data_IF_604609825465
#
_entry.id   IF_604609825465
#
_cell.length_a   1.000
_cell.length_b   1.000
_cell.length_c   1.000
_cell.angle_alpha   90.00
_cell.angle_beta   90.00
_cell.angle_gamma   90.00
#
_symmetry.space_group_name_H-M   'P 1'
#
loop_
_entity.id
_entity.type
_entity.pdbx_description
1 polymer ?
#
# COMPACT_ATOMS: atom_id res chain seq x y z
N UNK A 1 10.70 10.70 19.59
CA UNK A 1 9.88 10.42 18.43
C UNK A 1 8.60 10.13 18.18
N UNK A 2 7.99 10.75 17.53
CA UNK A 2 6.86 10.35 16.95
C UNK A 2 6.13 9.06 16.63
N UNK A 3 4.67 8.48 17.22
CA UNK A 3 4.16 7.58 16.37
C UNK A 3 4.29 7.30 15.22
N UNK A 4 4.25 8.30 14.32
CA UNK A 4 4.43 8.02 12.92
C UNK A 4 5.91 7.65 12.66
N UNK A 5 7.02 8.37 12.91
CA UNK A 5 8.62 7.61 12.77
C UNK A 5 8.38 6.43 13.03
N UNK A 6 7.94 5.98 14.24
CA UNK A 6 8.29 4.60 14.33
C UNK A 6 7.36 3.41 13.44
N UNK A 7 6.47 3.94 13.38
CA UNK A 7 5.48 3.33 11.70
C UNK A 7 6.41 3.03 10.48
N UNK A 8 6.50 4.11 10.65
CA UNK A 8 7.89 4.00 9.01
C UNK A 8 9.18 3.90 9.23
N UNK A 9 9.62 3.42 10.32
CA UNK A 9 10.50 2.79 10.43
C UNK A 9 10.30 1.38 10.09
N UNK A 10 9.27 0.63 11.11
CA UNK A 10 8.47 -0.78 10.93
C UNK A 10 7.99 -1.03 9.79
N UNK A 11 7.70 -0.27 8.93
CA UNK A 11 6.91 -0.13 7.60
C UNK A 11 8.76 -0.65 6.39
N UNK A 12 9.47 0.22 6.83
CA UNK A 12 10.94 0.33 6.07
C UNK A 12 11.22 -1.15 6.15
N UNK A 13 11.61 -1.58 7.16
CA UNK A 13 11.94 -3.06 7.84
C UNK A 13 11.01 -4.03 7.03
N UNK A 14 10.13 -4.04 7.33
CA UNK A 14 9.22 -4.96 6.96
C UNK A 14 9.45 -4.86 5.32
N UNK A 15 9.83 -3.79 4.65
CA UNK A 15 10.02 -3.86 2.95
C UNK A 15 11.11 -4.92 2.75
N UNK A 16 12.11 -4.78 3.51
CA UNK A 16 13.12 -4.84 3.91
C UNK A 16 13.36 -6.29 3.39
N UNK A 17 12.60 -6.94 4.91
CA UNK A 17 12.60 -8.42 5.04
C UNK A 17 11.90 -8.87 3.74
N UNK A 18 10.92 -8.40 3.48
CA UNK A 18 9.76 -8.86 2.46
C UNK A 18 10.31 -9.09 0.48
N UNK A 19 11.92 -7.95 0.78
CA UNK A 19 12.41 -8.12 -0.51
C UNK A 19 11.89 -7.31 -1.46
N UNK A 20 11.32 -6.36 -1.06
CA UNK A 20 10.23 -5.39 -1.78
C UNK A 20 11.22 -3.90 -2.38
N UNK A 21 11.04 -3.81 -3.63
CA UNK A 21 11.58 -2.56 -3.78
C UNK A 21 11.18 -1.43 -3.51
N UNK A 22 11.12 -0.87 -2.24
CA UNK A 22 10.50 0.72 -2.01
C UNK A 22 11.68 0.89 -1.52
N UNK A 23 11.54 2.65 -1.78
CA UNK A 23 12.81 3.80 -1.26
C UNK A 23 11.92 3.82 -0.18
N UNK A 24 13.20 4.29 1.22
CA UNK A 24 12.43 3.87 2.20
C UNK A 24 11.58 6.12 2.29
N UNK A 25 11.99 6.94 0.73
CA UNK A 25 11.46 8.14 1.13
C UNK A 25 9.61 7.92 0.87
N UNK A 26 9.75 6.74 -0.27
CA UNK A 26 8.31 6.70 -0.68
C UNK A 26 7.24 6.09 0.04
N UNK A 27 7.80 5.15 0.73
CA UNK A 27 7.08 4.58 2.41
C UNK A 27 6.74 5.41 3.08
N UNK A 28 7.78 6.66 3.78
CA UNK A 28 7.63 7.77 4.30
C UNK A 28 6.28 8.71 3.73
N UNK A 29 6.47 8.84 2.45
CA UNK A 29 5.32 9.97 1.79
C UNK A 29 4.29 9.29 1.76
N UNK A 30 3.89 7.71 1.67
CA UNK A 30 2.84 7.10 1.64
C UNK A 30 1.96 6.95 2.98
N UNK A 31 3.01 6.94 4.15
CA UNK A 31 2.49 6.51 5.22
C UNK A 31 1.69 7.87 6.11
N UNK A 32 2.17 8.87 5.04
CA UNK A 32 1.98 10.20 5.85
C UNK A 32 0.61 10.35 5.26
N UNK A 33 0.19 10.24 4.28
CA UNK A 33 -0.52 10.66 3.25
C UNK A 33 -2.00 9.64 3.81
N UNK A 34 -1.60 8.20 4.31
CA UNK A 34 -2.60 8.17 5.36
C UNK A 34 -3.43 8.44 6.44
N UNK A 35 -2.38 9.40 6.95
CA UNK A 35 -2.38 10.08 8.44
C UNK A 35 -3.09 8.80 9.46
N UNK A 36 -4.12 9.11 10.04
CA UNK A 36 -4.11 8.28 11.48
C UNK A 36 -4.65 6.98 11.13
N UNK A 37 -5.12 6.38 10.03
CA UNK A 37 -5.35 4.95 9.96
C UNK A 37 -4.36 4.27 10.51
N UNK A 38 -3.10 4.88 9.99
CA UNK A 38 -2.14 3.58 10.16
C UNK A 38 -2.24 3.02 11.88
N UNK A 39 -2.38 3.96 13.07
CA UNK A 39 -3.01 4.03 14.16
C UNK A 39 -4.08 2.94 14.53
N UNK A 40 -4.68 2.74 13.47
CA UNK A 40 -6.00 1.76 14.04
C UNK A 40 -5.67 0.35 13.32
N UNK A 41 -5.74 -0.44 14.36
CA UNK A 41 -5.28 -2.15 13.85
C UNK A 41 -6.61 -2.56 12.32
N UNK A 42 -7.39 -2.10 12.44
CA UNK A 42 -8.28 -2.66 10.65
C UNK A 42 -7.93 -1.71 9.67
N UNK A 43 -7.16 -0.52 9.56
CA UNK A 43 -7.03 0.35 8.35
C UNK A 43 -5.48 0.03 8.30
N UNK A 44 -4.37 -0.35 8.95
CA UNK A 44 -3.58 -0.34 9.36
C UNK A 44 -2.99 -1.37 8.47
N UNK A 45 -3.67 -2.23 7.68
CA UNK A 45 -3.21 -3.83 7.14
C UNK A 45 -4.57 -3.52 6.15
N UNK A 46 -4.41 -4.69 4.70
CA UNK A 46 -5.37 -4.93 3.36
C UNK A 46 -5.16 -6.59 3.84
N UNK A 47 -6.45 -6.59 4.07
CA UNK A 47 -6.75 -7.79 3.60
C UNK A 47 -7.23 -8.26 2.28
N UNK A 48 -6.18 -9.24 1.63
CA UNK A 48 -6.34 -9.95 -0.04
C UNK A 48 -7.28 -10.73 -0.16
N UNK A 49 -8.08 -11.26 1.24
CA UNK A 49 -9.28 -11.88 0.69
C UNK A 49 -10.74 -11.75 0.97
N UNK A 50 -10.83 -10.28 1.41
CA UNK A 50 -12.09 -9.98 1.08
C UNK A 50 -12.04 -9.04 0.41
N UNK A 51 -12.85 -9.08 -0.87
CA UNK A 51 -13.12 -8.13 -1.71
C UNK A 51 -13.92 -7.20 -1.27
N UNK A 52 -14.67 -6.73 -0.45
CA UNK A 52 -15.16 -5.48 -0.37
C UNK A 52 -13.84 -4.80 -0.11
N UNK A 53 -13.04 -4.86 1.02
CA UNK A 53 -11.64 -4.49 0.97
C UNK A 53 -10.50 -3.92 -0.06
N UNK A 54 -10.56 -5.01 -1.15
CA UNK A 54 -9.69 -4.75 -2.32
C UNK A 54 -10.72 -4.00 -3.03
N UNK A 55 -11.98 -3.57 -3.34
CA UNK A 55 -13.02 -3.09 -4.09
C UNK A 55 -12.48 -1.77 -3.82
N UNK A 56 -12.66 -1.55 -1.89
CA UNK A 56 -12.46 -0.21 -1.40
C UNK A 56 -11.11 0.51 -2.16
N UNK A 57 -9.98 -0.50 -1.67
CA UNK A 57 -8.73 0.07 -2.61
C UNK A 57 -8.80 0.35 -3.75
N UNK A 58 -9.16 -0.42 -4.77
CA UNK A 58 -9.49 0.65 -6.29
C UNK A 58 -10.15 1.38 -6.63
N UNK A 59 -11.22 2.07 -5.59
CA UNK A 59 -12.08 3.04 -5.71
C UNK A 59 -11.32 4.34 -5.41
N UNK A 60 -11.21 3.84 -4.06
CA UNK A 60 -10.43 4.93 -2.99
C UNK A 60 -9.35 5.43 -3.53
N UNK A 61 -8.11 4.44 -3.57
CA UNK A 61 -6.92 4.64 -4.02
C UNK A 61 -6.45 5.36 -5.21
N UNK A 62 -6.36 3.65 -6.49
CA UNK A 62 -6.39 3.52 -7.88
C UNK A 62 -7.05 4.99 -8.82
N UNK A 63 -8.13 5.01 -8.17
CA UNK A 63 -9.01 5.44 -8.84
C UNK A 63 -9.29 6.95 -8.43
N UNK A 64 -9.58 7.40 -7.24
CA UNK A 64 -9.19 8.60 -6.30
C UNK A 64 -7.81 9.08 -5.94
N UNK A 65 -6.86 8.86 -6.01
CA UNK A 65 -6.02 9.03 -5.30
C UNK A 65 -5.14 9.19 -6.30
N UNK A 66 -4.69 7.96 -7.15
CA UNK A 66 -3.45 8.40 -8.05
C UNK A 66 -4.03 8.55 -9.46
N UNK A 67 -5.20 8.83 -9.44
CA UNK A 67 -5.97 9.10 -10.81
C UNK A 67 -5.86 8.21 -12.06
N UNK A 68 -6.08 6.82 -11.39
CA UNK A 68 -6.03 6.19 -12.72
C UNK A 68 -7.16 6.29 -13.57
N UNK A 69 -7.03 5.86 -15.25
CA UNK A 69 -8.30 5.21 -16.00
C UNK A 69 -7.98 4.09 -16.59
N UNK A 70 -7.07 3.42 -15.71
CA UNK A 70 -7.17 1.81 -16.46
C UNK A 70 -8.34 1.16 -16.14
N UNK A 71 -8.33 0.21 -16.77
CA UNK A 71 -9.79 -0.86 -16.52
C UNK A 71 -9.73 -1.55 -15.33
N UNK A 72 -10.95 -2.13 -15.03
CA UNK A 72 -10.93 -2.74 -13.97
C UNK A 72 -9.79 -3.97 -13.75
N UNK A 73 -10.21 -4.71 -14.46
CA UNK A 73 -8.91 -6.52 -14.96
C UNK A 73 -7.91 -5.94 -15.20
N UNK A 74 -7.17 -4.25 -15.53
CA UNK A 74 -5.81 -4.14 -14.79
C UNK A 74 -5.44 -3.66 -13.26
N UNK A 75 -6.56 -3.06 -12.73
CA UNK A 75 -6.51 -3.03 -11.75
C UNK A 75 -6.33 -3.86 -10.69
N UNK A 76 -7.50 -4.88 -11.22
CA UNK A 76 -7.67 -6.07 -10.10
C UNK A 76 -6.23 -6.95 -10.26
N UNK A 77 -5.78 -7.13 -11.36
CA UNK A 77 -4.51 -7.99 -11.73
C UNK A 77 -3.12 -7.26 -10.38
N UNK A 78 -3.20 -5.76 -10.82
CA UNK A 78 -2.04 -5.39 -10.34
C UNK A 78 -2.21 -5.60 -8.72
N UNK A 79 -3.91 -5.50 -8.12
CA UNK A 79 -3.73 -5.59 -7.01
C UNK A 79 -3.34 -7.09 -6.41
N UNK A 80 -3.79 -8.01 -7.31
CA UNK A 80 -3.62 -9.39 -7.36
C UNK A 80 -1.82 -9.42 -7.38
N UNK A 81 -1.74 -8.94 -7.94
CA UNK A 81 0.29 -8.67 -8.21
C UNK A 81 0.78 -8.53 -6.60
N UNK A 82 0.69 -7.49 -6.01
CA UNK A 82 0.79 -6.66 -4.95
C UNK A 82 0.43 -7.50 -3.51
N UNK A 83 -0.83 -8.36 -3.43
CA UNK A 83 -0.66 -9.14 -2.68
C UNK A 83 -0.06 -10.64 -2.42
N UNK A 84 0.04 -11.13 -4.25
CA UNK A 84 1.12 -11.76 -3.81
C UNK A 84 2.46 -11.66 -3.68
N UNK A 85 3.23 -10.41 -4.13
CA UNK A 85 4.41 -10.05 -3.26
C UNK A 85 4.84 -9.86 -2.64
N UNK A 86 3.55 -9.41 -1.50
CA UNK A 86 3.29 -9.35 -0.12
C UNK A 86 3.27 -10.48 0.76
N UNK A 87 3.06 -11.77 -0.37
CA UNK A 87 2.94 -13.42 0.30
C UNK A 87 1.71 -13.43 0.97
N UNK A 88 1.47 -14.92 0.01
CA UNK A 88 -0.38 -14.83 0.62
C UNK A 88 -0.85 -15.22 1.55
N UNK A 89 0.09 -15.60 2.65
CA UNK A 89 0.41 -16.21 4.27
C UNK A 89 0.49 -15.14 5.02
N UNK A 90 1.31 -13.81 4.49
CA UNK A 90 0.80 -12.76 5.36
C UNK A 90 0.01 -11.93 5.54
N UNK A 91 -0.12 -11.94 6.90
CA UNK A 91 -1.26 -11.54 7.83
C UNK A 91 -1.03 -9.97 8.18
N UNK A 92 0.51 -9.56 7.95
CA UNK A 92 0.75 -8.03 7.69
C UNK A 92 0.99 -7.62 6.72
N UNK A 93 -0.03 -7.44 5.91
CA UNK A 93 0.25 -6.45 5.09
C UNK A 93 -0.32 -5.06 4.76
N UNK A 94 0.51 -4.37 5.39
CA UNK A 94 0.60 -2.98 5.64
C UNK A 94 -0.12 -2.06 4.49
N UNK A 95 -0.79 -1.55 4.92
CA UNK A 95 -1.92 -0.91 3.88
C UNK A 95 -0.44 0.18 3.48
N UNK A 96 0.16 0.85 3.93
CA UNK A 96 1.51 2.11 3.62
C UNK A 96 2.57 1.01 2.31
N UNK A 97 3.26 -0.01 2.97
CA UNK A 97 3.58 -0.99 1.66
C UNK A 97 2.50 -1.22 0.41
N UNK A 98 1.55 -1.86 0.57
CA UNK A 98 0.69 -2.57 0.13
C UNK A 98 0.18 -0.85 -1.13
N UNK A 99 0.11 0.29 -0.73
CA UNK A 99 0.11 1.43 -1.95
C UNK A 99 0.77 1.52 -1.99
N UNK A 100 2.18 1.80 -1.63
CA UNK A 100 3.47 1.94 -2.53
C UNK A 100 3.41 1.08 -3.42
N UNK A 101 3.56 0.12 -3.22
CA UNK A 101 3.70 -1.02 -4.36
C UNK A 101 3.09 -0.75 -5.17
N UNK A 102 1.34 -0.68 -5.16
CA UNK A 102 0.53 -0.45 -6.54
C UNK A 102 1.12 0.82 -7.37
N UNK A 103 1.44 1.93 -6.58
CA UNK A 103 2.07 3.24 -6.81
C UNK A 103 2.88 3.07 -7.83
N UNK A 104 4.06 2.06 -7.53
CA UNK A 104 5.09 2.11 -8.32
C UNK A 104 4.44 0.98 -9.53
N UNK A 105 3.77 0.12 -9.39
CA UNK A 105 3.14 -0.64 -10.42
C UNK A 105 2.91 0.08 -11.65
N UNK A 106 2.04 1.34 -11.10
CA UNK A 106 1.44 2.14 -12.18
C UNK A 106 2.22 3.36 -12.50
N UNK A 107 3.15 2.94 -12.11
CA UNK A 107 4.15 4.30 -12.39
C UNK A 107 3.58 5.99 -11.51
N UNK A 108 3.42 5.87 -10.68
CA UNK A 108 2.16 7.16 -9.93
C UNK A 108 3.17 7.57 -9.12
N UNK A 109 4.23 7.13 -8.30
CA UNK A 109 4.86 7.95 -7.26
C UNK A 109 5.00 9.34 -7.25
N UNK A 110 4.82 9.90 -8.58
CA UNK A 110 4.90 11.40 -8.39
C UNK A 110 3.70 11.83 -7.72
N UNK A 111 2.61 11.40 -7.55
CA UNK A 111 1.58 11.83 -6.62
C UNK A 111 2.01 11.72 -5.21
N UNK A 112 3.07 10.96 -4.93
CA UNK A 112 4.24 11.50 -3.61
C UNK A 112 4.63 12.57 -3.80
N UNK A 113 4.97 12.84 -4.89
CA UNK A 113 6.58 13.90 -5.06
C UNK A 113 6.26 14.98 -4.55
#
# INVERSE_FOLDING_TARGET
MGKREEKIEQYTAEAKKLGLSLSADLIEKVTVGLGPSIYKKDSETVSCTQISELDTVKKNYLQKKLGLSASDTDMDAAIKKVCEAMGTSNRNKYRALFYALLAKEFKKESVYA
#
